data_IF_874670849197
#
_entry.id   IF_874670849197
#
_cell.length_a   1.000
_cell.length_b   1.000
_cell.length_c   1.000
_cell.angle_alpha   90.00
_cell.angle_beta   90.00
_cell.angle_gamma   90.00
#
_symmetry.space_group_name_H-M   'P 1'
#
loop_
_entity.id
_entity.type
_entity.pdbx_description
1 polymer ?
#
# COMPACT_ATOMS: atom_id res chain seq x y z
N UNK A 1 -8.77 17.36 7.07
CA UNK A 1 -7.52 16.83 7.38
C UNK A 1 -7.45 15.26 6.71
N UNK A 2 -6.79 15.07 5.06
CA UNK A 2 -7.01 13.92 4.25
C UNK A 2 -5.61 12.95 4.70
N UNK A 3 -5.60 12.82 5.49
CA UNK A 3 -4.56 11.79 6.27
C UNK A 3 -5.18 10.61 6.39
N UNK A 4 -5.14 9.24 5.01
CA UNK A 4 -5.97 8.38 5.73
C UNK A 4 -4.95 7.23 6.49
N UNK A 5 -5.62 6.22 7.37
CA UNK A 5 -4.09 5.34 7.52
C UNK A 5 -4.07 4.01 6.56
N UNK A 6 -3.09 3.31 6.83
CA UNK A 6 -2.46 2.78 6.15
C UNK A 6 -2.33 1.42 6.71
N UNK A 7 -1.88 -0.11 5.99
CA UNK A 7 -0.57 -1.10 6.32
C UNK A 7 0.39 -0.42 6.93
N UNK A 8 1.32 -1.11 8.30
CA UNK A 8 2.12 -0.64 8.41
C UNK A 8 2.42 1.39 9.19
N UNK A 9 1.23 1.95 9.17
CA UNK A 9 1.07 3.28 9.51
C UNK A 9 0.85 3.28 11.34
N UNK A 10 1.25 4.49 11.72
CA UNK A 10 1.34 4.95 12.52
C UNK A 10 0.31 6.03 13.19
N UNK A 11 -0.71 6.12 13.92
CA UNK A 11 -1.45 7.13 14.66
C UNK A 11 -0.94 7.31 16.39
N UNK A 12 -0.61 8.19 16.59
CA UNK A 12 -0.37 8.61 18.12
C UNK A 12 -1.46 9.49 18.99
N UNK A 13 -1.79 8.86 20.14
CA UNK A 13 -2.45 9.40 21.00
C UNK A 13 -1.92 11.01 21.82
N UNK A 14 -2.68 11.91 21.60
CA UNK A 14 -2.18 13.16 22.34
C UNK A 14 -1.73 13.28 23.77
N UNK A 15 -2.94 12.08 24.12
CA UNK A 15 -3.18 12.35 25.70
C UNK A 15 -3.33 10.96 26.22
N UNK A 16 -3.25 10.55 27.49
CA UNK A 16 -3.48 9.39 28.13
C UNK A 16 -4.77 8.68 27.56
N UNK A 17 -4.23 7.20 27.13
CA UNK A 17 -5.51 6.59 26.70
C UNK A 17 -5.74 5.18 27.16
N UNK A 18 -7.05 4.48 27.32
CA UNK A 18 -7.22 3.42 27.91
C UNK A 18 -6.44 3.47 29.37
N UNK A 19 -6.71 4.40 29.95
CA UNK A 19 -5.88 4.48 31.62
C UNK A 19 -5.18 4.29 31.73
N UNK A 20 -3.84 4.34 30.75
CA UNK A 20 -2.04 4.39 30.79
C UNK A 20 -1.78 5.49 30.00
N UNK A 21 -0.71 6.09 30.41
CA UNK A 21 0.39 7.06 29.65
C UNK A 21 1.06 6.20 28.84
N UNK A 22 1.38 5.22 29.48
CA UNK A 22 2.19 4.22 28.31
C UNK A 22 1.84 3.81 27.12
N UNK A 23 0.19 3.83 26.83
CA UNK A 23 -0.46 3.59 25.68
C UNK A 23 0.00 4.92 24.87
N UNK A 24 0.89 4.51 23.68
CA UNK A 24 1.28 6.10 23.11
C UNK A 24 -0.14 5.44 21.51
N UNK A 25 -0.26 5.11 20.68
CA UNK A 25 -1.04 5.20 19.76
C UNK A 25 -1.59 4.03 18.82
N UNK A 26 -1.58 3.65 17.81
CA UNK A 26 -2.05 2.15 17.08
C UNK A 26 -1.00 2.04 15.90
N UNK A 27 -0.74 1.21 15.74
CA UNK A 27 -0.25 0.09 14.94
C UNK A 27 -1.02 -0.40 13.77
N UNK A 28 -1.55 0.07 12.42
CA UNK A 28 -2.15 -0.28 11.81
C UNK A 28 -2.15 -1.74 11.19
N UNK A 29 -2.79 -2.67 10.62
CA UNK A 29 -2.35 -3.98 10.00
C UNK A 29 -3.10 -4.36 9.22
N UNK A 30 -3.04 -5.21 8.11
CA UNK A 30 -3.66 -5.78 7.68
C UNK A 30 -3.80 -7.30 8.12
N UNK A 31 -4.68 -8.03 7.99
CA UNK A 31 -5.01 -9.54 8.26
C UNK A 31 -4.52 -10.73 7.17
N UNK A 32 -3.04 -11.23 7.50
CA UNK A 32 -2.93 -12.22 6.28
C UNK A 32 -3.29 -13.44 6.53
N UNK A 33 -2.36 -14.74 7.66
CA UNK A 33 -2.20 -15.76 8.12
C UNK A 33 -3.26 -15.75 9.14
N UNK A 34 -3.83 -15.13 9.82
CA UNK A 34 -4.71 -15.13 11.40
C UNK A 34 -5.63 -15.40 11.21
N UNK A 35 -6.43 -16.49 11.67
CA UNK A 35 -7.31 -16.48 11.84
C UNK A 35 -8.91 -15.28 11.79
N UNK A 36 -9.85 -15.32 10.96
CA UNK A 36 -10.79 -14.48 10.84
C UNK A 36 -12.20 -14.84 11.59
N UNK A 37 -12.02 -15.90 12.01
CA UNK A 37 -13.68 -17.05 12.08
C UNK A 37 -14.01 -16.67 13.41
N UNK A 38 -15.72 -16.21 13.62
CA UNK A 38 -16.28 -15.58 14.03
C UNK A 38 -16.12 -13.92 14.61
N UNK A 39 -15.59 -13.52 13.62
CA UNK A 39 -15.39 -11.99 13.76
C UNK A 39 -16.35 -11.03 13.03
N UNK A 40 -17.32 -10.88 13.74
CA UNK A 40 -18.01 -9.63 12.98
C UNK A 40 -17.50 -8.39 12.34
N UNK A 41 -16.67 -8.67 11.10
CA UNK A 41 -15.72 -8.00 9.77
C UNK A 41 -16.55 -6.75 9.30
N UNK A 42 -16.15 -5.53 9.17
CA UNK A 42 -16.82 -4.25 8.34
C UNK A 42 -16.50 -4.93 7.16
N UNK A 43 -16.93 -4.45 5.77
CA UNK A 43 -16.75 -4.21 5.08
C UNK A 43 -15.10 -4.05 4.04
N UNK A 44 -14.87 -4.84 3.23
CA UNK A 44 -12.96 -4.38 3.14
C UNK A 44 -13.32 -2.94 2.03
N UNK A 45 -11.77 -2.46 2.27
CA UNK A 45 -10.88 -2.59 3.29
C UNK A 45 -11.04 -2.68 4.56
N UNK A 46 -10.35 -2.99 5.64
CA UNK A 46 -10.23 -2.52 7.14
C UNK A 46 -9.00 -3.13 7.36
N UNK A 47 -8.59 -2.53 8.38
CA UNK A 47 -6.99 -2.65 9.18
C UNK A 47 -7.65 -2.37 10.96
N UNK A 48 -6.61 -3.47 11.31
CA UNK A 48 -6.18 -3.68 12.83
C UNK A 48 -5.49 -2.73 13.33
N UNK A 49 -6.18 -2.38 14.00
CA UNK A 49 -5.23 -1.09 15.28
C UNK A 49 -4.65 -2.20 16.76
N UNK A 50 -3.18 -2.09 16.48
CA UNK A 50 -2.42 -2.91 17.38
C UNK A 50 -2.39 -1.68 18.31
N UNK A 51 -2.21 -1.70 19.90
CA UNK A 51 -2.00 -0.96 20.60
C UNK A 51 -0.41 -0.54 20.82
N UNK A 52 0.37 0.51 20.87
CA UNK A 52 1.83 0.41 20.61
C UNK A 52 2.14 1.46 21.80
N UNK A 53 3.17 0.68 22.76
CA UNK A 53 3.70 1.02 23.99
C UNK A 53 4.51 2.16 23.58
N UNK A 54 4.57 2.62 24.51
CA UNK A 54 5.50 4.47 24.33
C UNK A 54 7.34 4.33 24.18
N UNK A 55 7.41 3.32 24.98
CA UNK A 55 9.20 2.52 24.64
C UNK A 55 9.34 2.25 23.36
N UNK A 56 7.90 1.55 21.89
CA UNK A 56 8.38 0.67 21.27
C UNK A 56 7.99 1.96 19.85
N UNK A 57 7.70 3.73 20.34
CA UNK A 57 7.22 4.67 19.16
C UNK A 57 8.89 4.47 18.44
N UNK A 58 9.74 4.55 19.12
CA UNK A 58 10.41 5.07 17.85
C UNK A 58 10.78 3.97 16.98
N UNK A 59 10.33 2.67 16.85
CA UNK A 59 10.80 1.27 16.21
C UNK A 59 9.39 1.61 15.35
N UNK A 60 8.02 1.91 15.85
CA UNK A 60 7.11 1.54 15.14
C UNK A 60 7.17 2.77 14.21
N UNK A 61 7.98 4.16 14.19
CA UNK A 61 7.66 4.93 13.34
C UNK A 61 8.81 4.75 12.35
N UNK A 62 10.04 4.21 12.51
CA UNK A 62 10.93 4.13 11.87
C UNK A 62 11.11 2.71 11.03
N UNK A 63 10.56 1.64 11.41
CA UNK A 63 10.51 -0.05 11.49
C UNK A 63 9.34 -0.29 11.93
N UNK A 64 8.37 -0.04 11.14
CA UNK A 64 6.84 -0.72 11.68
C UNK A 64 6.64 -2.32 11.58
N UNK A 65 7.25 -2.85 10.54
CA UNK A 65 7.11 -4.00 10.20
C UNK A 65 7.90 -4.98 11.34
N UNK A 66 9.08 -4.79 11.86
CA UNK A 66 9.80 -5.27 12.77
C UNK A 66 9.36 -5.21 14.29
N UNK A 67 8.69 -4.25 14.68
CA UNK A 67 7.14 -4.25 15.81
C UNK A 67 6.67 -5.00 15.45
N UNK A 68 5.74 -5.08 14.54
CA UNK A 68 4.86 -6.03 13.67
C UNK A 68 5.04 -7.72 14.16
N UNK A 69 6.31 -7.75 13.60
CA UNK A 69 6.97 -9.09 13.54
C UNK A 69 7.40 -9.84 14.98
N UNK A 70 7.70 -8.65 15.82
CA UNK A 70 8.36 -8.99 17.20
C UNK A 70 7.09 -9.48 17.93
N UNK A 71 5.79 -8.56 17.73
CA UNK A 71 4.57 -8.40 18.42
C UNK A 71 4.07 -9.88 18.07
N UNK A 72 4.08 -10.32 16.77
CA UNK A 72 4.06 -11.81 17.00
C UNK A 72 4.60 -12.77 17.17
N UNK A 73 5.74 -12.57 17.31
CA UNK A 73 6.67 -13.74 18.14
C UNK A 73 6.44 -13.90 19.63
N UNK A 74 5.61 -12.67 20.28
CA UNK A 74 5.15 -12.70 21.29
C UNK A 74 3.61 -13.56 21.72
N UNK A 75 2.73 -13.13 20.41
CA UNK A 75 1.70 -13.66 20.71
C UNK A 75 0.99 -14.25 19.74
N UNK A 76 0.90 -13.99 18.68
CA UNK A 76 0.79 -14.53 17.19
C UNK A 76 1.44 -14.49 16.04
N UNK A 77 1.95 -15.08 15.13
CA UNK A 77 2.48 -15.06 13.92
C UNK A 77 1.46 -14.48 12.76
N UNK A 78 1.44 -13.72 12.12
CA UNK A 78 2.62 -12.75 11.82
C UNK A 78 2.42 -11.89 12.61
N UNK A 79 1.42 -11.47 13.23
CA UNK A 79 1.24 -10.54 14.16
C UNK A 79 -0.29 -10.93 14.84
N UNK A 80 -0.86 -10.74 15.90
CA UNK A 80 -1.99 -10.68 16.85
C UNK A 80 -2.71 -9.73 16.23
N UNK A 81 -3.98 -9.74 16.29
CA UNK A 81 -5.48 -9.10 15.59
C UNK A 81 -5.88 -8.47 16.83
N UNK A 82 -5.53 -8.40 18.15
CA UNK A 82 -5.82 -8.14 19.03
C UNK A 82 -4.84 -7.34 19.60
N UNK A 83 -5.06 -6.21 20.89
CA UNK A 83 -4.22 -5.47 21.78
C UNK A 83 -4.21 -6.39 22.94
N UNK A 84 -3.49 -6.09 23.47
CA UNK A 84 -3.12 -6.17 25.07
C UNK A 84 -2.96 -4.80 25.67
N UNK A 85 -3.48 -4.53 26.83
CA UNK A 85 -3.03 -3.72 27.91
C UNK A 85 -2.13 -3.74 28.45
N UNK A 86 -1.22 -2.46 29.21
CA UNK A 86 -0.37 -3.35 30.11
C UNK A 86 0.37 -3.94 29.80
N UNK A 87 0.59 -4.39 28.54
CA UNK A 87 1.79 -5.49 28.39
C UNK A 87 3.18 -4.58 28.74
N UNK A 88 4.18 -5.23 28.82
CA UNK A 88 5.58 -4.68 29.01
C UNK A 88 5.95 -4.65 27.40
N UNK A 89 6.81 -3.89 27.22
CA UNK A 89 7.49 -3.13 26.20
C UNK A 89 8.55 -4.55 25.11
N UNK A 90 8.19 -4.42 23.73
CA UNK A 90 9.04 -5.35 23.40
C UNK A 90 10.24 -4.80 23.08
N UNK A 91 10.40 -3.23 23.21
CA UNK A 91 11.40 -2.49 22.50
C UNK A 91 11.77 -1.40 23.92
N UNK A 92 12.81 -1.31 24.05
CA UNK A 92 12.83 -0.07 25.24
C UNK A 92 13.49 0.90 24.26
N UNK A 93 14.38 1.74 25.19
CA UNK A 93 15.41 2.72 24.23
C UNK A 93 16.34 1.65 23.60
N UNK A 94 16.26 2.88 22.14
CA UNK A 94 17.58 2.35 21.32
C UNK A 94 19.08 1.73 21.62
N UNK A 95 19.65 1.13 22.07
CA UNK A 95 20.92 0.36 22.08
C UNK A 95 21.90 0.59 20.86
N UNK A 96 23.22 0.09 20.98
CA UNK A 96 23.49 -0.04 19.63
C UNK A 96 23.44 -1.30 18.45
N UNK A 97 22.90 -0.07 17.78
CA UNK A 97 21.92 -1.09 16.49
C UNK A 97 22.52 -0.67 14.98
N UNK A 98 22.99 -1.49 14.06
CA UNK A 98 23.47 -1.16 12.66
C UNK A 98 22.21 -0.03 11.84
N UNK A 99 20.64 -0.29 12.35
CA UNK A 99 19.54 0.62 11.90
C UNK A 99 19.92 1.81 12.65
N UNK A 100 20.58 2.29 13.52
CA UNK A 100 21.54 3.87 13.26
C UNK A 100 21.85 4.36 12.45
N UNK A 101 22.67 3.39 11.44
CA UNK A 101 23.14 3.78 10.32
C UNK A 101 22.27 4.17 9.44
N UNK A 102 21.16 3.85 9.26
CA UNK A 102 20.09 3.65 7.69
C UNK A 102 19.10 4.72 8.55
N UNK A 103 18.65 5.21 9.85
CA UNK A 103 17.58 5.94 9.95
C UNK A 103 18.06 6.90 11.82
N UNK A 104 17.77 8.01 11.02
CA UNK A 104 17.62 9.40 12.51
C UNK A 104 16.39 9.11 12.96
N UNK A 105 16.65 8.01 14.30
CA UNK A 105 15.90 8.42 15.54
C UNK A 105 15.58 9.32 15.95
N UNK A 106 16.70 10.12 15.82
CA UNK A 106 16.26 11.72 16.98
C UNK A 106 15.36 12.66 16.42
N UNK A 107 15.88 13.18 15.16
CA UNK A 107 14.94 14.19 14.19
C UNK A 107 13.98 13.36 13.40
N UNK A 108 14.28 12.10 13.05
CA UNK A 108 13.52 11.42 11.54
C UNK A 108 13.84 12.12 10.65
N UNK A 109 15.29 12.81 9.96
CA UNK A 109 15.61 13.25 8.92
C UNK A 109 15.53 12.76 7.77
N UNK A 110 16.00 11.47 7.72
CA UNK A 110 16.38 10.51 7.14
C UNK A 110 15.59 8.92 7.49
N UNK A 111 15.28 8.48 6.58
CA UNK A 111 15.01 6.69 7.14
C UNK A 111 15.01 5.76 5.86
N UNK A 112 15.14 4.89 6.22
CA UNK A 112 14.95 3.66 4.95
C UNK A 112 14.23 3.40 3.68
N UNK A 113 14.76 3.49 2.80
CA UNK A 113 13.81 3.96 1.62
C UNK A 113 13.01 2.51 1.09
N UNK A 114 12.50 2.41 1.12
CA UNK A 114 11.16 1.48 0.85
C UNK A 114 10.66 1.14 -0.56
N UNK A 115 10.73 0.31 -1.24
CA UNK A 115 9.88 -0.27 -2.49
C UNK A 115 8.92 -0.83 -2.17
N UNK A 116 7.81 -0.52 -2.53
CA UNK A 116 6.12 -1.50 -2.43
C UNK A 116 6.43 -2.26 -2.97
N UNK A 117 5.95 -3.42 -2.29
CA UNK A 117 5.94 -4.81 -2.44
C UNK A 117 7.35 -5.50 -2.98
N UNK A 118 8.53 -5.24 -2.50
CA UNK A 118 9.58 -5.91 -2.77
C UNK A 118 9.35 -6.57 -1.48
N UNK A 119 10.03 -7.93 -1.68
CA UNK A 119 10.07 -8.88 -0.90
C UNK A 119 11.90 -9.59 -0.80
N UNK A 120 12.25 -10.14 0.47
CA UNK A 120 13.94 -10.54 0.23
C UNK A 120 13.04 -12.72 0.80
N UNK A 121 13.41 -13.53 0.13
CA UNK A 121 13.37 -14.54 0.16
C UNK A 121 14.73 -15.77 0.61
N UNK A 122 14.86 -16.04 1.76
CA UNK A 122 16.09 -16.56 1.98
C UNK A 122 15.69 -18.06 2.37
N UNK A 123 16.40 -19.30 1.39
CA UNK A 123 16.45 -20.21 0.94
C UNK A 123 18.20 -20.70 1.65
N UNK A 124 18.04 -22.45 1.72
CA UNK A 124 19.54 -22.81 1.98
C UNK A 124 21.37 -21.85 1.76
N UNK A 125 20.86 -21.80 -0.35
CA UNK A 125 22.36 -21.76 -0.44
C UNK A 125 21.90 -20.05 -1.43
N UNK A 126 20.59 -19.80 -1.44
CA UNK A 126 19.88 -18.40 -2.19
C UNK A 126 18.92 -17.62 -1.52
N UNK A 127 19.65 -16.61 -1.80
CA UNK A 127 18.60 -15.19 -1.42
C UNK A 127 18.07 -14.58 -2.75
N UNK A 128 16.54 -14.67 -2.47
CA UNK A 128 16.25 -13.80 -3.90
C UNK A 128 15.54 -12.52 -3.34
N UNK A 129 16.29 -11.66 -3.87
CA UNK A 129 15.51 -9.63 -3.97
C UNK A 129 14.12 -9.81 -4.98
N UNK A 130 13.66 -9.96 -4.73
CA UNK A 130 11.90 -9.93 -5.90
C UNK A 130 11.49 -8.51 -5.66
N UNK A 131 11.44 -7.39 -6.76
CA UNK A 131 11.29 -6.15 -6.89
C UNK A 131 9.87 -5.89 -8.08
N UNK A 132 8.67 -6.13 -7.67
CA UNK A 132 7.79 -5.66 -8.68
C UNK A 132 8.08 -4.61 -9.77
N UNK A 133 7.64 -4.97 -11.02
CA UNK A 133 8.34 -3.78 -11.78
C UNK A 133 7.16 -2.52 -11.63
N UNK A 134 6.16 -2.59 -11.49
CA UNK A 134 5.28 -1.75 -10.78
C UNK A 134 6.59 -0.58 -9.55
N UNK A 135 7.27 -1.11 -9.19
CA UNK A 135 8.01 -0.10 -8.03
C UNK A 135 9.46 0.36 -8.42
N UNK A 136 9.54 0.21 -9.72
CA UNK A 136 10.80 0.32 -10.59
C UNK A 136 10.88 1.74 -10.51
N UNK A 137 10.18 3.18 -10.26
CA UNK A 137 10.27 4.44 -10.27
C UNK A 137 10.45 4.87 -8.89
N UNK A 138 10.40 4.05 -7.44
CA UNK A 138 10.69 4.03 -6.20
C UNK A 138 11.92 3.72 -6.09
N UNK A 139 12.21 2.46 -6.47
CA UNK A 139 13.70 1.86 -6.75
C UNK A 139 14.83 2.87 -7.15
N UNK A 140 14.32 3.92 -8.51
CA UNK A 140 15.31 4.65 -8.72
C UNK A 140 15.40 5.70 -8.36
N UNK A 141 14.62 6.24 -7.23
CA UNK A 141 14.78 6.88 -6.41
C UNK A 141 15.30 7.12 -5.38
N UNK A 142 15.10 5.38 -4.45
CA UNK A 142 15.99 5.00 -3.17
C UNK A 142 17.60 5.24 -4.01
N UNK A 143 17.94 4.46 -5.36
CA UNK A 143 19.03 4.14 -5.90
C UNK A 143 20.26 5.94 -6.06
N UNK A 144 19.09 6.47 -6.81
CA UNK A 144 19.48 8.03 -6.98
C UNK A 144 20.34 8.99 -5.68
N UNK A 145 19.17 8.01 -4.43
CA UNK A 145 19.55 8.97 -3.00
C UNK A 145 20.96 8.25 -2.44
N UNK A 146 21.01 6.91 -2.81
CA UNK A 146 22.20 6.21 -2.12
C UNK A 146 23.56 6.23 -2.95
N UNK A 147 24.32 6.17 -1.78
CA UNK A 147 26.16 6.13 -2.27
C UNK A 147 26.15 5.03 -3.10
N UNK A 148 26.93 5.29 -3.78
CA UNK A 148 27.52 4.39 -4.76
C UNK A 148 28.50 3.06 -4.49
N UNK A 149 28.33 3.34 -3.05
CA UNK A 149 29.24 1.92 -2.48
C UNK A 149 28.28 0.75 -1.90
N UNK A 150 27.13 1.79 -1.04
CA UNK A 150 25.74 1.18 -0.35
C UNK A 150 24.75 1.58 -1.26
N UNK A 151 24.20 -0.10 -1.16
CA UNK A 151 22.76 0.00 -1.90
C UNK A 151 21.65 -0.51 -0.17
N UNK A 152 20.85 0.85 0.57
CA UNK A 152 20.46 -0.16 1.81
C UNK A 152 18.66 0.11 1.26
N UNK A 153 17.87 -0.88 0.77
CA UNK A 153 16.70 -0.96 1.17
C UNK A 153 15.87 -1.56 1.80
N UNK A 154 14.53 -1.36 2.45
CA UNK A 154 13.60 -1.71 3.16
C UNK A 154 12.67 -2.73 2.49
N UNK A 155 12.58 -4.17 2.92
CA UNK A 155 11.87 -5.06 2.35
C UNK A 155 10.27 -4.72 3.06
N UNK A 156 9.17 -5.10 2.48
CA UNK A 156 8.06 -5.88 2.31
C UNK A 156 7.63 -6.72 3.77
N UNK A 157 6.37 -7.06 4.31
CA UNK A 157 6.08 -8.52 4.39
C UNK A 157 5.74 -9.52 3.43
N UNK A 158 6.46 -10.37 3.56
CA UNK A 158 6.39 -11.89 2.52
C UNK A 158 5.45 -12.39 2.79
N UNK A 159 4.18 -12.42 2.09
CA UNK A 159 3.11 -13.64 2.74
C UNK A 159 3.52 -15.06 2.12
N UNK A 160 3.78 -15.18 1.34
CA UNK A 160 4.47 -16.51 0.80
C UNK A 160 5.74 -17.35 1.73
N UNK A 161 6.28 -16.97 2.37
CA UNK A 161 7.40 -16.92 2.97
C UNK A 161 6.64 -17.86 3.98
N UNK A 162 7.34 -19.26 4.55
CA UNK A 162 6.66 -20.10 5.63
C UNK A 162 7.29 -19.35 6.94
N UNK A 163 8.35 -18.32 7.10
CA UNK A 163 8.86 -17.71 8.19
C UNK A 163 8.99 -16.55 7.93
N UNK A 164 9.35 -16.04 8.80
CA UNK A 164 9.75 -14.55 8.57
C UNK A 164 11.22 -14.30 10.25
N UNK A 165 11.98 -13.17 9.76
CA UNK A 165 13.04 -13.21 10.66
C UNK A 165 12.41 -12.21 11.86
N UNK A 166 12.89 -12.13 12.67
CA UNK A 166 12.21 -10.91 14.12
C UNK A 166 13.90 -10.77 14.84
N UNK A 167 13.75 -9.50 15.50
CA UNK A 167 14.68 -8.80 16.38
C UNK A 167 14.11 -8.72 17.35
N UNK A 168 14.94 -9.20 18.63
CA UNK A 168 14.45 -9.41 19.68
C UNK A 168 15.61 -8.42 20.51
N UNK A 169 14.97 -7.54 21.33
CA UNK A 169 16.16 -6.52 22.36
C UNK A 169 15.85 -7.18 23.39
N UNK A 170 17.18 -7.82 24.08
CA UNK A 170 17.30 -8.17 25.47
C UNK A 170 17.36 -7.33 26.60
N UNK A 171 17.30 -7.57 27.62
CA UNK A 171 17.06 -6.32 28.80
C UNK A 171 18.39 -5.57 28.91
N UNK A 172 19.75 -5.96 28.10
CA UNK A 172 20.85 -5.07 28.32
C UNK A 172 20.72 -4.27 27.65
N UNK A 173 19.44 -4.00 26.35
CA UNK A 173 19.91 -3.66 25.11
C UNK A 173 20.36 -4.06 24.23
N UNK A 174 20.75 -5.21 24.12
CA UNK A 174 21.47 -6.29 22.84
C UNK A 174 20.54 -6.98 22.02
N UNK A 175 20.98 -6.58 20.81
CA UNK A 175 20.06 -7.19 19.82
C UNK A 175 20.32 -8.26 19.49
N UNK A 176 19.22 -9.36 19.35
CA UNK A 176 19.43 -10.52 18.52
C UNK A 176 18.98 -11.31 17.59
N UNK A 177 18.80 -11.67 16.60
CA UNK A 177 17.67 -12.05 15.25
C UNK A 177 17.52 -13.80 15.96
N UNK A 178 16.26 -14.09 15.97
CA UNK A 178 15.35 -14.87 16.10
C UNK A 178 14.29 -15.50 14.34
N UNK A 179 14.01 -16.40 14.29
CA UNK A 179 13.35 -16.41 13.54
C UNK A 179 11.36 -16.63 13.96
N UNK A 180 10.27 -16.29 13.72
CA UNK A 180 9.21 -16.89 13.75
C UNK A 180 8.51 -17.75 12.33
N UNK A 181 8.35 -18.52 12.25
CA UNK A 181 7.79 -19.66 11.49
C UNK A 181 6.63 -20.54 12.21
N UNK A 182 5.57 -20.89 11.27
CA UNK A 182 4.92 -21.82 11.22
C UNK A 182 5.03 -23.08 12.26
N UNK A 183 6.66 -22.92 12.10
CA UNK A 183 7.23 -24.64 13.04
C UNK A 183 8.63 -24.16 13.89
N UNK A 184 8.46 -23.12 14.69
CA UNK A 184 9.86 -22.38 15.47
C UNK A 184 10.96 -22.94 15.19
N UNK A 185 11.84 -21.98 13.94
CA UNK A 185 13.42 -22.17 14.19
C UNK A 185 13.82 -21.27 14.50
N UNK A 186 15.15 -21.14 14.90
CA UNK A 186 16.14 -19.75 14.91
C UNK A 186 16.91 -19.45 13.72
N UNK A 187 17.22 -18.17 13.25
CA UNK A 187 17.56 -17.40 11.85
C UNK A 187 17.99 -15.84 12.40
N UNK A 188 18.76 -14.86 11.18
CA UNK A 188 19.36 -14.17 11.12
C UNK A 188 18.62 -13.11 10.50
N UNK A 189 18.62 -11.75 11.08
CA UNK A 189 17.99 -10.71 10.95
C UNK A 189 18.61 -9.93 9.57
N UNK A 190 17.22 -9.61 8.81
CA UNK A 190 17.96 -8.56 7.53
C UNK A 190 19.34 -9.70 6.32
N UNK A 191 19.53 -8.79 5.31
CA UNK A 191 20.61 -9.21 5.00
C UNK A 191 21.80 -8.57 4.11
N UNK A 192 22.65 -8.28 4.88
CA UNK A 192 24.26 -7.66 4.10
C UNK A 192 24.84 -8.34 3.23
N UNK A 193 24.63 -8.03 2.12
CA UNK A 193 25.57 -8.55 0.89
C UNK A 193 26.83 -7.77 0.93
N UNK A 194 28.36 -7.97 0.71
CA UNK A 194 29.14 -7.40 0.68
C UNK A 194 29.99 -8.12 -0.90
N UNK A 195 30.08 -7.04 -1.67
CA UNK A 195 30.38 -7.48 -3.40
C UNK A 195 31.31 -6.02 -3.60
N UNK A 196 32.16 -6.44 -4.68
CA UNK A 196 33.17 -5.80 -5.44
C UNK A 196 32.25 -4.52 -5.76
N UNK A 197 33.30 -3.21 -5.96
CA UNK A 197 33.01 -2.15 -6.50
C UNK A 197 32.18 -2.45 -8.02
N UNK A 198 32.83 -2.81 -8.55
CA UNK A 198 32.59 -3.53 -10.15
C UNK A 198 31.31 -3.84 -10.15
N UNK A 199 31.22 -5.28 -9.24
CA UNK A 199 29.79 -5.96 -9.36
C UNK A 199 28.68 -4.69 -8.78
N UNK A 200 28.99 -4.13 -7.96
CA UNK A 200 28.26 -2.90 -7.43
C UNK A 200 27.70 -2.05 -8.78
N UNK A 201 28.76 -1.61 -9.51
CA UNK A 201 28.46 -0.74 -10.54
C UNK A 201 27.83 -1.51 -11.58
N UNK A 202 27.81 -2.47 -11.71
CA UNK A 202 27.26 -3.68 -13.04
C UNK A 202 25.49 -3.72 -12.16
N UNK A 203 25.58 -3.77 -11.10
CA UNK A 203 24.33 -4.24 -10.43
C UNK A 203 23.27 -2.84 -10.78
N UNK A 204 23.73 -1.77 -10.02
CA UNK A 204 23.27 -0.77 -10.43
C UNK A 204 22.27 -0.16 -11.83
N UNK A 205 23.53 -1.41 -13.05
CA UNK A 205 23.09 -0.47 -14.40
C UNK A 205 22.15 -1.68 -14.60
N UNK A 206 22.09 -2.44 -14.43
CA UNK A 206 21.08 -4.00 -14.17
C UNK A 206 19.64 -3.69 -13.97
N UNK A 207 19.75 -2.92 -12.73
CA UNK A 207 18.61 -1.99 -12.11
C UNK A 207 17.78 -0.98 -12.37
N UNK A 208 18.63 -0.18 -13.31
CA UNK A 208 18.70 1.13 -13.85
C UNK A 208 17.22 0.26 -15.52
N UNK A 209 18.03 -0.47 -15.88
CA UNK A 209 17.87 -1.73 -17.21
C UNK A 209 16.65 -2.18 -17.03
N UNK A 210 15.97 -2.18 -15.77
CA UNK A 210 15.35 -3.16 -15.53
C UNK A 210 15.43 -4.74 -15.56
N UNK A 211 16.86 -4.65 -15.46
CA UNK A 211 17.05 -6.56 -16.06
C UNK A 211 17.77 -7.17 -14.45
N UNK A 212 17.20 -8.37 -14.66
CA UNK A 212 17.73 -9.39 -13.15
C UNK A 212 19.02 -9.73 -13.11
N UNK A 213 19.60 -9.55 -11.85
CA UNK A 213 20.92 -9.80 -11.76
C UNK A 213 21.38 -10.64 -10.52
N UNK A 214 22.20 -11.50 -10.68
CA UNK A 214 22.62 -12.14 -9.92
C UNK A 214 24.43 -12.28 -9.45
N UNK A 215 24.77 -12.51 -8.02
CA UNK A 215 25.97 -12.58 -7.39
C UNK A 215 25.98 -14.01 -7.02
N UNK A 216 27.27 -14.07 -7.25
CA UNK A 216 27.74 -15.22 -6.62
C UNK A 216 28.71 -14.87 -5.42
N UNK A 217 28.51 -15.05 -4.33
CA UNK A 217 28.80 -15.09 -2.68
C UNK A 217 29.03 -16.19 -2.23
N UNK A 218 30.16 -16.11 -1.31
CA UNK A 218 31.05 -17.48 -0.62
C UNK A 218 32.66 -16.74 -0.42
N UNK A 219 32.87 -17.66 0.77
CA UNK A 219 34.38 -17.96 0.53
C UNK A 219 35.36 -18.23 -0.47
N UNK A 220 36.05 -17.09 -0.82
CA UNK A 220 37.13 -16.99 -1.88
C UNK A 220 38.20 -19.14 -2.17
N UNK A 221 37.88 -19.21 -0.61
CA UNK A 221 38.86 -20.39 -0.33
C UNK A 221 38.18 -21.69 -0.47
N UNK A 222 36.56 -21.73 -0.47
CA UNK A 222 35.78 -22.99 -0.21
C UNK A 222 34.75 -23.01 -1.41
N UNK A 223 34.96 -24.12 -2.13
CA UNK A 223 33.74 -24.16 -2.99
C UNK A 223 32.65 -24.20 -2.71
N UNK A 224 32.60 -25.53 -1.60
CA UNK A 224 31.61 -25.79 -0.94
C UNK A 224 30.01 -24.95 -0.20
N UNK A 225 30.77 -23.63 -0.30
CA UNK A 225 30.22 -22.05 0.34
C UNK A 225 29.43 -21.51 -0.53
N UNK A 226 29.63 -21.69 -1.55
CA UNK A 226 28.97 -20.67 -2.39
C UNK A 226 27.27 -20.27 -2.74
N UNK A 227 26.85 -19.10 -2.08
CA UNK A 227 25.58 -18.47 -1.93
C UNK A 227 25.34 -17.79 -3.05
N UNK A 228 23.91 -17.71 -3.52
CA UNK A 228 23.46 -17.00 -4.81
C UNK A 228 22.41 -15.78 -4.03
N UNK A 229 22.92 -14.57 -4.78
CA UNK A 229 22.00 -13.44 -4.34
C UNK A 229 21.44 -13.37 -5.77
N UNK A 230 20.21 -13.26 -5.63
CA UNK A 230 19.31 -13.19 -6.90
C UNK A 230 18.28 -11.64 -6.92
N UNK A 231 18.78 -11.24 -7.77
CA UNK A 231 17.81 -10.20 -7.63
C UNK A 231 17.02 -10.10 -9.08
N UNK A 232 15.38 -10.05 -8.86
CA UNK A 232 14.36 -10.35 -9.35
C UNK A 232 13.56 -9.69 -10.20
N UNK A 233 13.11 -9.43 -10.87
CA UNK A 233 12.00 -8.06 -11.69
C UNK A 233 10.66 -9.20 -11.64
N UNK A 234 9.72 -9.13 -11.00
CA UNK A 234 8.51 -9.82 -11.13
C UNK A 234 7.21 -9.03 -11.05
N UNK A 235 6.41 -9.49 -12.06
CA UNK A 235 4.94 -9.27 -11.72
C UNK A 235 4.18 -9.41 -11.11
N UNK A 236 3.56 -8.19 -10.35
CA UNK A 236 3.02 -7.67 -9.02
C UNK A 236 1.67 -9.33 -9.52
N UNK A 237 1.42 -9.97 -8.19
CA UNK A 237 -0.32 -10.14 -8.40
C UNK A 237 -0.62 -9.07 -7.36
N UNK A 238 -1.63 -8.19 -8.01
CA UNK A 238 -1.90 -7.49 -7.37
C UNK A 238 -2.61 -7.71 -5.90
N UNK A 239 -2.18 -7.43 -4.47
CA UNK A 239 -3.00 -7.88 -3.59
C UNK A 239 -4.41 -7.71 -3.33
N UNK A 240 -4.92 -8.41 -2.88
CA UNK A 240 -6.13 -9.16 -3.08
C UNK A 240 -7.12 -8.10 -1.80
N UNK A 241 -7.73 -6.55 -2.46
CA UNK A 241 -8.08 -5.66 -2.22
C UNK A 241 -10.00 -6.43 -2.70
N UNK A 242 -10.81 -7.20 -2.15
CA UNK A 242 -12.03 -7.96 -2.32
C UNK A 242 -12.99 -6.30 -2.47
N UNK A 243 -13.24 -6.05 -3.68
CA UNK A 243 -13.59 -4.42 -4.19
C UNK A 243 -14.33 -4.93 -4.96
N UNK A 244 -15.76 -5.03 -4.74
CA UNK A 244 -16.82 -5.11 -5.91
C UNK A 244 -17.07 -3.74 -6.52
N UNK A 245 -17.30 -3.54 -7.72
CA UNK A 245 -18.28 -2.60 -8.70
C UNK A 245 -19.50 -2.21 -7.88
N UNK A 246 -19.91 -1.27 -7.60
CA UNK A 246 -21.08 -1.11 -6.72
C UNK A 246 -22.29 -0.86 -8.62
N UNK A 247 -21.31 -1.12 -9.53
CA UNK A 247 -22.19 -1.44 -10.74
C UNK A 247 -22.75 -2.29 -11.27
N UNK A 248 -21.78 -3.58 -10.95
CA UNK A 248 -22.23 -4.49 -11.88
C UNK A 248 -21.72 -5.61 -10.48
N UNK A 249 -21.46 -5.65 -9.59
CA UNK A 249 -20.79 -6.47 -8.61
C UNK A 249 -20.04 -7.04 -8.84
N UNK A 250 -19.41 -6.41 -10.45
CA UNK A 250 -17.74 -7.65 -10.76
C UNK A 250 -16.40 -7.50 -9.75
N UNK A 251 -15.92 -8.06 -9.58
CA UNK A 251 -14.36 -8.14 -8.49
C UNK A 251 -13.32 -7.12 -9.37
N UNK A 252 -13.06 -6.40 -8.31
CA UNK A 252 -12.11 -5.35 -9.07
C UNK A 252 -11.03 -5.03 -8.16
N UNK A 253 -10.67 -6.54 -7.66
CA UNK A 253 -9.34 -7.34 -7.47
C UNK A 253 -8.43 -7.50 -8.83
N UNK A 254 -7.19 -7.36 -8.32
CA UNK A 254 -6.06 -6.82 -9.13
C UNK A 254 -6.13 -5.69 -10.86
N UNK A 255 -7.06 -4.46 -9.90
CA UNK A 255 -6.94 -3.46 -10.53
C UNK A 255 -6.17 -2.47 -9.86
N UNK A 256 -5.75 -1.41 -10.44
CA UNK A 256 -4.64 -0.61 -10.01
C UNK A 256 -5.40 0.68 -9.46
N UNK A 257 -5.46 1.02 -8.72
CA UNK A 257 -6.79 2.29 -8.14
C UNK A 257 -5.48 3.57 -7.43
N UNK A 258 -6.46 4.79 -7.29
CA UNK A 258 -5.62 6.12 -6.88
C UNK A 258 -6.87 6.24 -5.88
N UNK A 259 -6.39 6.30 -5.05
CA UNK A 259 -7.38 7.34 -3.99
C UNK A 259 -6.87 8.60 -4.27
N UNK A 260 -8.44 9.24 -3.93
CA UNK A 260 -8.23 10.89 -4.73
C UNK A 260 -9.17 11.72 -3.24
N UNK A 261 -8.08 12.42 -2.99
CA UNK A 261 -8.75 13.60 -2.00
C UNK A 261 -9.43 14.47 -2.76
N UNK A 262 -10.80 14.55 -2.98
CA UNK A 262 -11.81 15.41 -3.41
C UNK A 262 -11.76 17.00 -2.90
N UNK A 263 -10.80 18.11 -3.52
CA UNK A 263 -11.09 19.33 -2.30
C UNK A 263 -12.20 19.74 -2.14
N UNK A 264 -13.07 19.84 -2.94
CA UNK A 264 -14.49 20.22 -3.00
C UNK A 264 -15.33 19.45 -2.26
N UNK A 265 -16.23 19.98 -1.63
CA UNK A 265 -17.46 19.14 -0.72
C UNK A 265 -18.70 19.43 -1.54
N UNK A 266 -19.38 18.50 -2.28
CA UNK A 266 -20.49 18.81 -3.08
C UNK A 266 -21.48 18.89 -1.64
N UNK A 267 -22.84 19.48 -1.58
CA UNK A 267 -23.43 19.26 -0.57
C UNK A 267 -25.27 19.61 -0.91
N UNK A 268 -26.22 19.20 -0.17
CA UNK A 268 -27.26 19.27 -0.86
C UNK A 268 -28.16 18.73 -0.10
N UNK A 269 -29.65 19.16 0.31
CA UNK A 269 -30.09 18.76 1.03
C UNK A 269 -30.01 17.92 2.25
N UNK A 270 -29.07 18.66 3.40
CA UNK A 270 -28.31 17.79 4.16
C UNK A 270 -27.64 16.96 4.26
N UNK A 271 -27.47 16.30 2.80
CA UNK A 271 -26.44 15.01 2.12
C UNK A 271 -24.80 15.67 1.76
N UNK A 272 -24.10 14.70 1.45
CA UNK A 272 -22.66 15.57 0.96
C UNK A 272 -22.52 13.61 0.35
N UNK A 273 -22.52 14.17 -1.09
CA UNK A 273 -21.50 13.57 -2.12
C UNK A 273 -19.74 13.51 -2.31
N UNK A 274 -18.70 12.14 -1.71
CA UNK A 274 -17.77 12.39 -2.14
C UNK A 274 -17.10 11.49 -3.33
N UNK A 275 -16.01 11.79 -4.12
CA UNK A 275 -15.76 10.71 -5.14
C UNK A 275 -14.32 10.46 -3.87
N UNK A 276 -14.24 8.98 -3.40
CA UNK A 276 -12.93 8.68 -2.93
C UNK A 276 -12.26 7.94 -4.15
N UNK A 277 -12.53 7.40 -4.80
CA UNK A 277 -11.29 6.45 -5.49
C UNK A 277 -11.65 6.44 -7.05
N UNK A 278 -10.39 5.92 -7.38
CA UNK A 278 -10.69 6.03 -8.99
C UNK A 278 -9.75 4.38 -9.20
N UNK A 279 -10.54 3.91 -10.30
CA UNK A 279 -9.72 2.51 -10.69
C UNK A 279 -9.42 2.21 -12.33
N UNK A 280 -8.52 1.92 -12.96
CA UNK A 280 -8.28 1.94 -13.97
C UNK A 280 -8.39 0.35 -14.82
N UNK A 281 -9.02 -0.17 -15.51
CA UNK A 281 -10.05 -1.28 -15.37
C UNK A 281 -9.10 -1.32 -17.03
N UNK A 282 -8.42 -0.42 -17.74
CA UNK A 282 -8.00 -1.17 -19.05
C UNK A 282 -7.42 0.20 -19.22
N UNK A 283 -5.93 0.43 -19.38
CA UNK A 283 -4.72 0.71 -19.90
C UNK A 283 -3.61 0.38 -20.89
N UNK A 284 -4.11 0.79 -22.20
CA UNK A 284 -2.76 0.17 -22.94
C UNK A 284 -1.05 0.19 -22.47
N UNK A 285 -0.70 -0.56 -23.13
CA UNK A 285 1.18 -1.37 -22.30
C UNK A 285 1.95 -0.18 -22.24
N UNK A 286 1.49 1.27 -22.66
CA UNK A 286 2.71 2.02 -23.18
C UNK A 286 3.15 2.82 -21.76
N UNK A 287 4.31 2.11 -20.48
CA UNK A 287 4.63 2.82 -19.74
C UNK A 287 5.93 3.61 -20.08
N UNK A 288 5.88 3.95 -21.55
CA UNK A 288 6.96 5.07 -22.22
C UNK A 288 6.11 6.86 -21.94
N UNK A 289 4.80 7.18 -21.52
CA UNK A 289 4.15 8.43 -21.41
C UNK A 289 4.86 9.38 -20.67
N UNK A 290 5.23 10.20 -21.22
CA UNK A 290 6.01 10.87 -20.28
C UNK A 290 4.80 11.60 -19.21
N UNK A 291 5.40 12.92 -18.39
CA UNK A 291 4.89 13.00 -17.22
C UNK A 291 3.48 14.35 -17.40
N UNK A 292 3.82 14.71 -18.59
CA UNK A 292 2.46 15.38 -19.73
C UNK A 292 1.12 14.50 -19.40
N UNK A 293 1.34 13.21 -20.18
CA UNK A 293 0.26 13.07 -20.40
C UNK A 293 -0.60 12.42 -18.93
N UNK A 294 0.08 11.96 -18.07
CA UNK A 294 -0.70 11.41 -16.91
C UNK A 294 -1.12 12.74 -16.18
N UNK A 295 -0.45 14.51 -15.93
CA UNK A 295 -1.60 15.20 -16.07
C UNK A 295 -2.57 15.48 -16.39
N UNK A 296 -3.22 15.22 -17.82
CA UNK A 296 -3.89 15.40 -18.59
C UNK A 296 -4.98 14.43 -18.13
N UNK A 297 -4.88 13.38 -18.11
CA UNK A 297 -5.88 12.40 -17.65
C UNK A 297 -6.32 12.50 -16.25
N UNK A 298 -5.26 13.22 -15.37
CA UNK A 298 -5.85 13.32 -13.82
C UNK A 298 -7.00 14.60 -13.64
N UNK A 299 -6.50 15.52 -14.81
CA UNK A 299 -7.60 16.76 -14.90
C UNK A 299 -9.16 16.38 -15.26
N UNK A 300 -8.47 15.40 -16.64
CA UNK A 300 -10.28 15.03 -17.43
C UNK A 300 -10.80 14.22 -16.21
N UNK A 301 -9.99 13.18 -15.16
CA UNK A 301 -11.03 12.96 -14.50
C UNK A 301 -11.23 13.25 -13.20
N UNK A 302 -10.97 14.58 -12.98
CA UNK A 302 -11.56 15.31 -12.22
C UNK A 302 -12.88 15.96 -12.47
N UNK A 303 -12.63 16.52 -13.99
CA UNK A 303 -13.81 17.06 -14.32
C UNK A 303 -14.73 16.09 -14.88
N UNK A 304 -14.79 14.61 -14.92
CA UNK A 304 -16.16 13.97 -14.80
C UNK A 304 -16.48 13.78 -13.55
N UNK A 305 -15.51 13.53 -12.36
CA UNK A 305 -15.87 13.45 -11.20
C UNK A 305 -16.47 14.52 -10.49
N UNK A 306 -16.64 15.94 -11.05
CA UNK A 306 -16.94 16.87 -10.76
C UNK A 306 -17.96 16.99 -11.24
N UNK A 307 -18.42 16.61 -12.62
CA UNK A 307 -20.14 16.48 -13.27
C UNK A 307 -21.03 15.46 -12.88
N UNK A 308 -20.56 14.41 -12.36
CA UNK A 308 -20.92 13.96 -11.72
C UNK A 308 -21.70 13.91 -10.49
N UNK A 309 -20.76 14.35 -9.89
CA UNK A 309 -21.46 15.43 -8.41
C UNK A 309 -22.12 16.05 -8.58
N UNK A 310 -21.92 17.54 -9.27
CA UNK A 310 -23.23 18.20 -9.95
C UNK A 310 -24.43 17.70 -10.23
N UNK A 311 -24.52 16.54 -11.37
CA UNK A 311 -25.53 16.30 -11.98
C UNK A 311 -26.54 15.51 -10.89
N UNK A 312 -25.75 14.53 -10.09
CA UNK A 312 -26.74 14.28 -8.70
C UNK A 312 -27.40 14.77 -6.80
N UNK A 313 -26.77 16.30 -7.42
CA UNK A 313 -26.98 17.08 -5.68
C UNK A 313 -28.20 17.34 -5.81
N UNK A 314 -28.73 17.69 -6.60
CA UNK A 314 -30.20 18.06 -5.93
C UNK A 314 -31.16 16.35 -6.06
N UNK A 315 -30.44 15.27 -6.42
CA UNK A 315 -31.18 13.90 -5.71
C UNK A 315 -30.74 13.34 -4.67
N UNK A 316 -29.10 13.56 -3.84
CA UNK A 316 -28.85 12.94 -2.96
C UNK A 316 -29.67 12.35 -1.59
N UNK A 317 -30.94 13.13 -1.52
CA UNK A 317 -31.72 12.68 -0.33
C UNK A 317 -32.11 11.49 -0.83
N UNK A 318 -32.58 11.40 -1.79
CA UNK A 318 -33.74 10.25 -2.62
C UNK A 318 -32.53 8.92 -2.90
N UNK A 319 -31.91 9.41 -3.09
CA UNK A 319 -30.91 8.45 -3.53
C UNK A 319 -30.41 8.07 -2.42
N UNK A 320 -29.90 8.36 -1.29
CA UNK A 320 -29.73 7.88 0.10
C UNK A 320 -31.04 7.04 0.65
N UNK A 321 -32.47 7.71 0.76
CA UNK A 321 -33.64 7.15 1.25
C UNK A 321 -33.84 5.60 0.47
N UNK A 322 -33.30 5.69 -0.75
CA UNK A 322 -33.63 4.10 -1.29
C UNK A 322 -32.29 3.14 -1.46
N UNK A 323 -31.34 3.55 -0.23
CA UNK A 323 -30.10 2.80 0.27
C UNK A 323 -29.21 2.89 -1.33
N UNK A 324 -29.04 3.29 -1.74
CA UNK A 324 -27.81 3.68 -2.93
C UNK A 324 -26.80 5.06 -2.11
N UNK A 325 -26.23 4.68 -1.34
CA UNK A 325 -25.22 4.99 -0.59
C UNK A 325 -23.70 4.83 -1.18
N UNK A 326 -23.47 4.32 -1.81
CA UNK A 326 -22.02 3.85 -2.44
C UNK A 326 -22.43 3.61 -4.30
N UNK A 327 -22.55 4.76 -4.88
CA UNK A 327 -22.11 5.08 -6.32
C UNK A 327 -20.81 4.28 -6.81
N UNK A 328 -21.09 4.13 -8.33
CA UNK A 328 -20.04 3.68 -9.16
C UNK A 328 -20.32 4.85 -10.67
N UNK A 329 -19.65 5.25 -10.96
CA UNK A 329 -19.23 5.47 -12.38
C UNK A 329 -18.62 4.88 -13.15
N UNK A 330 -18.78 4.37 -14.05
CA UNK A 330 -17.82 3.79 -15.33
C UNK A 330 -17.48 4.01 -16.87
N UNK A 331 -16.56 5.01 -16.93
CA UNK A 331 -16.49 5.82 -18.25
C UNK A 331 -15.42 4.77 -19.41
N UNK A 332 -15.55 4.71 -20.91
CA UNK A 332 -15.35 4.16 -21.84
C UNK A 332 -14.89 5.04 -22.51
N UNK A 333 -13.66 5.54 -22.96
CA UNK A 333 -12.87 5.67 -23.74
C UNK A 333 -12.28 4.78 -24.74
N UNK A 334 -13.23 4.29 -25.96
CA UNK A 334 -13.23 3.66 -26.65
C UNK A 334 -13.83 4.12 -28.06
N UNK A 335 -13.49 3.21 -29.18
CA UNK A 335 -14.88 3.43 -30.30
C UNK A 335 -16.11 4.14 -29.99
N UNK A 336 -16.80 3.54 -29.20
CA UNK A 336 -17.83 3.57 -28.46
C UNK A 336 -18.36 4.27 -27.17
N UNK A 337 -17.93 5.34 -26.98
CA UNK A 337 -17.83 6.64 -26.14
C UNK A 337 -18.93 6.97 -25.19
N UNK A 338 -18.63 6.38 -24.02
CA UNK A 338 -19.69 6.19 -22.71
C UNK A 338 -19.80 6.31 -21.33
N UNK A 339 -20.72 6.46 -20.88
CA UNK A 339 -20.57 5.90 -19.51
C UNK A 339 -21.44 5.01 -19.16
N UNK A 340 -21.58 4.20 -17.95
CA UNK A 340 -22.78 3.36 -17.01
C UNK A 340 -22.46 3.92 -15.43
N UNK A 341 -23.33 4.46 -14.64
CA UNK A 341 -24.14 4.46 -13.31
C UNK A 341 -24.24 3.39 -12.62
N UNK A 342 -24.18 3.01 -11.37
CA UNK A 342 -24.97 2.06 -10.49
C UNK A 342 -24.69 2.05 -9.29
N UNK A 343 -24.93 1.59 -8.85
CA UNK A 343 -25.34 1.31 -6.85
C UNK A 343 -25.70 -0.15 -6.78
N UNK A 344 -25.55 -0.68 -5.93
CA UNK A 344 -25.80 -2.16 -4.64
C UNK A 344 -25.96 -3.26 -5.99
N UNK A 345 -24.59 -3.24 -7.27
CA UNK A 345 -25.11 -4.25 -8.24
C UNK A 345 -25.79 -3.57 -9.38
N UNK A 346 -26.24 -3.11 -9.09
CA UNK A 346 -27.09 -2.61 -10.63
C UNK A 346 -27.48 -1.19 -11.08
N UNK A 347 -27.80 -1.24 -11.72
CA UNK A 347 -27.85 0.46 -13.09
C UNK A 347 -28.66 1.83 -11.74
N UNK A 348 -28.24 2.60 -12.28
CA UNK A 348 -29.10 4.04 -11.37
C UNK A 348 -30.39 3.47 -12.15
N UNK A 349 -31.80 4.14 -11.45
CA UNK A 349 -33.12 4.73 -12.13
C UNK A 349 -32.86 5.62 -13.26
N UNK A 350 -33.55 5.57 -14.19
CA UNK A 350 -33.57 6.14 -15.59
C UNK A 350 -33.47 7.92 -15.42
N UNK A 351 -34.20 8.09 -14.46
CA UNK A 351 -34.43 9.77 -14.23
C UNK A 351 -32.76 10.43 -13.84
N UNK A 352 -31.99 9.42 -12.93
CA UNK A 352 -30.98 10.23 -12.54
C UNK A 352 -29.85 9.89 -13.71
N UNK A 353 -30.10 8.50 -14.47
CA UNK A 353 -28.84 8.28 -16.15
C UNK A 353 -29.37 9.64 -17.18
N UNK A 354 -30.36 10.32 -17.11
CA UNK A 354 -31.22 11.49 -17.87
C UNK A 354 -30.19 12.83 -17.37
N UNK A 355 -30.35 12.82 -16.07
CA UNK A 355 -29.89 14.08 -15.70
C UNK A 355 -28.08 13.86 -15.91
N UNK A 356 -27.32 12.74 -15.73
CA UNK A 356 -26.04 12.27 -16.08
C UNK A 356 -25.68 12.57 -17.18
N UNK A 357 -26.32 12.11 -18.28
CA UNK A 357 -26.57 12.33 -19.46
C UNK A 357 -26.05 14.00 -20.36
N UNK A 358 -26.69 14.76 -19.89
CA UNK A 358 -26.87 15.69 -20.07
C UNK A 358 -25.58 16.76 -19.75
N UNK A 359 -24.88 16.13 -18.60
CA UNK A 359 -23.29 16.71 -18.40
C UNK A 359 -22.26 15.93 -17.91
N UNK A 360 -22.15 14.86 -18.68
CA UNK A 360 -21.11 13.97 -19.03
C UNK A 360 -20.67 13.40 -20.22
N UNK A 361 -21.63 13.83 -20.70
CA UNK A 361 -21.38 13.70 -22.21
C UNK A 361 -20.99 14.74 -22.79
N UNK A 362 -20.96 15.67 -22.61
CA UNK A 362 -20.15 16.80 -22.78
C UNK A 362 -18.29 17.00 -22.58
N UNK A 363 -18.31 16.78 -21.42
CA UNK A 363 -17.14 16.53 -20.74
C UNK A 363 -16.32 15.06 -20.82
N UNK A 364 -17.15 14.30 -21.51
CA UNK A 364 -16.24 13.02 -22.09
C UNK A 364 -15.94 13.26 -23.47
N UNK A 365 -16.55 13.53 -24.41
CA UNK A 365 -16.36 14.09 -25.64
C UNK A 365 -14.80 15.41 -25.61
N UNK A 366 -14.77 15.51 -24.50
CA UNK A 366 -13.83 17.23 -24.54
C UNK A 366 -13.03 16.61 -24.30
N UNK A 367 -12.70 15.20 -24.23
CA UNK A 367 -11.31 14.64 -23.99
C UNK A 367 -10.05 15.13 -25.76
N UNK A 368 -10.98 14.71 -26.81
CA UNK A 368 -10.59 14.76 -28.24
C UNK A 368 -9.88 13.42 -28.53
N UNK A 369 -10.12 12.81 -29.83
CA UNK A 369 -9.69 11.39 -30.04
C UNK A 369 -8.22 12.07 -30.92
N UNK A 370 -7.11 11.82 -30.27
CA UNK A 370 -6.18 11.48 -31.36
C UNK A 370 -5.70 10.04 -31.80
N UNK A 371 -5.23 10.24 -33.10
CA UNK A 371 -4.94 8.92 -33.64
C UNK A 371 -4.12 8.30 -33.01
N UNK A 372 -4.12 7.37 -32.49
CA UNK A 372 -3.14 6.16 -31.72
C UNK A 372 -3.98 6.01 -30.00
N UNK A 373 -4.86 6.41 -29.64
CA UNK A 373 -5.05 6.97 -28.27
C UNK A 373 -5.17 5.44 -28.10
N UNK A 374 -4.97 4.55 -27.10
CA UNK A 374 -5.39 3.17 -26.48
C UNK A 374 -6.73 3.31 -26.02
N UNK A 375 -7.42 2.21 -25.54
CA UNK A 375 -8.85 2.09 -25.49
C UNK A 375 -8.25 2.82 -23.62
N UNK A 376 -9.24 3.29 -22.78
CA UNK A 376 -9.04 3.69 -21.39
C UNK A 376 -10.52 3.66 -20.81
N UNK A 377 -10.71 2.55 -19.65
CA UNK A 377 -11.57 2.60 -19.14
C UNK A 377 -11.57 2.94 -17.63
N UNK A 378 -12.01 3.67 -17.04
CA UNK A 378 -12.05 4.07 -15.85
C UNK A 378 -13.09 3.87 -14.64
N UNK A 379 -13.15 3.55 -13.31
CA UNK A 379 -14.62 3.19 -12.18
C UNK A 379 -14.13 4.26 -11.36
N UNK A 380 -15.17 5.26 -11.29
CA UNK A 380 -15.02 6.35 -10.40
C UNK A 380 -16.01 6.02 -9.17
N UNK A 381 -15.48 5.74 -7.85
CA UNK A 381 -16.41 5.53 -6.41
C UNK A 381 -16.87 6.78 -5.99
N UNK A 382 -18.02 6.82 -5.49
CA UNK A 382 -18.83 7.72 -4.92
C UNK A 382 -19.48 7.28 -3.53
N UNK A 383 -19.62 8.12 -2.50
CA UNK A 383 -20.40 7.95 -1.27
C UNK A 383 -21.04 8.85 -1.07
N UNK A 384 -22.39 8.60 -0.73
CA UNK A 384 -23.70 10.11 -0.14
C UNK A 384 -23.47 9.16 1.38
N UNK A 385 -23.12 10.84 2.14
CA UNK A 385 -22.97 11.05 3.71
C UNK A 385 -23.73 11.86 4.20
N UNK A 386 -24.03 11.39 5.53
CA UNK A 386 -24.85 12.71 5.69
C UNK A 386 -24.02 14.45 6.24
N UNK A 387 -24.35 15.43 5.75
CA UNK A 387 -23.77 16.47 6.54
C UNK A 387 -24.15 16.76 7.74
N UNK A 388 -23.18 15.97 8.42
CA UNK A 388 -22.61 16.63 10.07
C UNK A 388 -22.75 17.73 10.26
N UNK A 389 -23.38 19.03 10.52
CA UNK A 389 -23.07 19.95 10.96
C UNK A 389 -24.08 20.38 12.03
#
# INVERSE_FOLDING_TARGET
>A
AGKVVKHLSLSLFGSRFLGSEEHAGFLYVHSTLQSLQGLPLPNQPYLFGLLVHRAEVAWAKAFPLRLMLRLGAEYRYPCPLYSVRLRKPLFAEIGHTIMRLLVDFRNYRYSLPMVPGLTVDLEAQRTCIKIPTTGYNELMKALNKSNEHVLAIGACFNESADSHLICVQGDGGQYQTQAISIHNQPRKDGLMVQITVETMAELRRSLREMKDYTVTCGRLDQSDSQELVCIQWVEEKCTVNKVISPIDGKSMESISSTKMFQKSEYKENGKIIRWTEVFFLQRGDHLKGGTTDSAEHNRLTERIARAFCLALCPHLKLLKEDGMAKLGLRVTFDSQEGFVAGSNGQPLPAQYLNALDSVLIPVIHSRGRKRGDEPIVMELIFYILENIT
#
